data_IF_571949164828
#
_entry.id   IF_571949164828
#
_cell.length_a   1.000
_cell.length_b   1.000
_cell.length_c   1.000
_cell.angle_alpha   90.00
_cell.angle_beta   90.00
_cell.angle_gamma   90.00
#
_symmetry.space_group_name_H-M   'P 1'
#
loop_
_entity.id
_entity.type
_entity.pdbx_description
1 polymer ?
#
# COMPACT_ATOMS: atom_id res chain seq x y z
N UNK A 1 -11.29 -38.05 3.62
CA UNK A 1 -10.80 -37.55 4.72
C UNK A 1 -9.97 -36.01 3.93
N UNK A 2 -8.88 -35.88 3.62
CA UNK A 2 -8.22 -34.96 3.07
C UNK A 2 -9.34 -33.49 2.34
N UNK A 3 -9.72 -34.29 1.54
CA UNK A 3 -10.45 -33.33 0.64
C UNK A 3 -11.48 -32.93 1.21
N UNK A 4 -12.57 -32.91 2.34
CA UNK A 4 -13.32 -32.24 3.53
C UNK A 4 -12.63 -31.23 4.29
N UNK A 5 -11.59 -31.52 4.20
CA UNK A 5 -11.05 -31.05 5.30
C UNK A 5 -9.77 -29.83 4.59
N UNK A 6 -9.59 -30.05 3.40
CA UNK A 6 -9.23 -28.74 2.45
C UNK A 6 -10.47 -27.44 2.52
N UNK A 7 -11.58 -28.36 2.13
CA UNK A 7 -13.00 -27.61 2.04
C UNK A 7 -13.22 -26.79 3.40
N UNK A 8 -13.32 -27.64 4.56
CA UNK A 8 -13.50 -26.66 5.85
C UNK A 8 -12.70 -25.87 6.10
N UNK A 9 -11.15 -25.95 5.77
CA UNK A 9 -9.98 -24.88 5.74
C UNK A 9 -9.94 -23.95 4.90
N UNK A 10 -10.95 -24.53 3.83
CA UNK A 10 -11.20 -22.63 2.92
C UNK A 10 -12.25 -22.21 3.33
N UNK A 11 -13.33 -22.72 3.68
CA UNK A 11 -14.70 -22.23 4.28
C UNK A 11 -14.46 -21.65 5.80
N UNK A 12 -13.54 -22.12 6.24
CA UNK A 12 -12.92 -21.46 7.71
C UNK A 12 -12.45 -19.83 7.66
N UNK A 13 -11.57 -20.40 6.53
CA UNK A 13 -10.73 -19.00 6.09
C UNK A 13 -11.72 -17.85 5.20
N UNK A 14 -12.95 -18.08 4.52
CA UNK A 14 -14.01 -17.71 4.00
C UNK A 14 -14.70 -16.84 4.72
N UNK A 15 -14.94 -17.07 5.85
CA UNK A 15 -16.27 -16.86 7.05
C UNK A 15 -15.26 -15.65 7.88
N UNK A 16 -14.66 -14.36 7.25
CA UNK A 16 -14.57 -13.52 8.82
C UNK A 16 -15.85 -12.58 8.43
N UNK A 17 -16.08 -12.36 9.55
CA UNK A 17 -17.59 -11.84 9.90
C UNK A 17 -17.55 -10.09 9.13
N UNK A 18 -17.80 -9.99 8.24
CA UNK A 18 -17.92 -8.73 7.37
C UNK A 18 -18.28 -7.64 8.68
N UNK A 19 -18.76 -7.69 9.94
CA UNK A 19 -18.60 -6.59 11.03
C UNK A 19 -17.75 -6.51 12.00
N UNK A 20 -16.47 -7.35 11.84
CA UNK A 20 -15.38 -7.83 12.21
C UNK A 20 -14.27 -7.04 11.30
N UNK A 21 -14.43 -7.17 9.83
CA UNK A 21 -13.64 -7.27 8.68
C UNK A 21 -13.85 -5.29 8.87
N UNK A 22 -15.09 -4.71 8.91
CA UNK A 22 -15.83 -3.83 8.69
C UNK A 22 -14.98 -2.81 10.08
N UNK A 23 -14.71 -3.11 10.95
CA UNK A 23 -14.21 -2.95 12.50
C UNK A 23 -12.79 -2.42 12.32
N UNK A 24 -12.22 -3.20 11.62
CA UNK A 24 -10.58 -2.91 11.28
C UNK A 24 -10.10 -2.54 10.14
N UNK A 25 -11.17 -2.10 9.39
CA UNK A 25 -11.07 -1.42 8.07
C UNK A 25 -11.33 0.32 8.72
N UNK A 26 -12.07 0.03 9.26
CA UNK A 26 -12.67 1.55 10.11
C UNK A 26 -11.12 2.23 11.06
N UNK A 27 -11.13 1.46 11.74
CA UNK A 27 -10.06 1.49 12.66
C UNK A 27 -8.33 2.04 11.67
N UNK A 28 -8.16 1.19 10.88
CA UNK A 28 -6.93 1.41 10.24
C UNK A 28 -7.25 2.82 9.04
N UNK A 29 -8.13 2.81 8.50
CA UNK A 29 -8.76 4.24 8.01
C UNK A 29 -7.91 5.51 8.84
N UNK A 30 -9.11 5.25 9.47
CA UNK A 30 -8.64 6.69 10.92
C UNK A 30 -7.52 6.44 11.19
N UNK A 31 -6.45 5.45 11.57
CA UNK A 31 -5.24 5.46 11.85
C UNK A 31 -4.20 6.48 10.77
N UNK A 32 -4.78 6.08 9.28
CA UNK A 32 -3.79 6.60 8.01
C UNK A 32 -4.29 7.81 8.37
N UNK A 33 -5.68 8.09 8.56
CA UNK A 33 -6.07 10.17 8.13
C UNK A 33 -5.19 10.95 9.70
N UNK A 34 -4.35 10.08 10.55
CA UNK A 34 -3.55 10.65 11.35
C UNK A 34 -2.80 11.23 10.95
N UNK A 35 -1.59 9.98 9.65
CA UNK A 35 -0.36 10.00 9.41
C UNK A 35 -0.05 11.45 8.30
N UNK A 36 0.86 11.76 8.95
CA UNK A 36 0.93 13.26 7.70
C UNK A 36 1.67 13.03 6.35
N UNK A 37 1.26 13.91 5.36
CA UNK A 37 2.21 13.98 4.18
C UNK A 37 3.71 14.69 4.89
N UNK A 38 4.77 14.15 4.86
CA UNK A 38 6.19 14.60 4.96
C UNK A 38 6.14 15.97 3.75
N UNK A 39 6.70 17.01 4.73
CA UNK A 39 6.30 18.99 4.18
C UNK A 39 7.90 19.08 3.31
N UNK A 40 8.89 18.45 3.48
CA UNK A 40 10.44 18.08 2.91
C UNK A 40 10.21 17.23 2.18
N UNK A 41 10.62 17.00 0.72
CA UNK A 41 10.74 16.01 0.02
C UNK A 41 12.31 16.12 0.03
N UNK A 42 12.76 14.73 0.17
CA UNK A 42 14.50 14.20 -0.26
C UNK A 42 14.80 14.69 -1.71
N UNK A 43 16.12 14.88 -2.07
CA UNK A 43 16.35 15.24 -3.12
C UNK A 43 16.21 14.71 -4.30
N UNK A 44 16.49 13.40 -4.06
CA UNK A 44 16.52 12.68 -5.46
C UNK A 44 16.63 10.96 -4.55
N UNK A 45 15.71 10.34 -5.15
CA UNK A 45 15.73 8.76 -4.27
C UNK A 45 16.00 7.83 -6.16
N UNK A 46 16.80 7.36 -6.43
CA UNK A 46 17.40 6.53 -7.26
C UNK A 46 16.18 5.24 -6.86
N UNK A 47 16.03 4.69 -8.23
CA UNK A 47 14.75 3.86 -8.22
C UNK A 47 15.15 3.21 -9.32
N UNK A 48 14.80 1.66 -9.23
CA UNK A 48 14.58 0.74 -10.72
C UNK A 48 13.45 0.49 -10.82
N UNK A 49 12.23 0.17 -9.92
CA UNK A 49 10.96 -0.04 -10.06
C UNK A 49 10.13 0.59 -8.76
N UNK A 50 8.85 1.19 -9.21
CA UNK A 50 7.61 1.11 -8.46
C UNK A 50 7.64 0.58 -6.88
N UNK A 51 7.93 -0.64 -6.43
CA UNK A 51 7.81 -1.21 -5.69
C UNK A 51 9.27 -1.05 -4.90
N UNK A 52 10.76 -1.11 -5.61
CA UNK A 52 11.73 -0.26 -5.04
C UNK A 52 11.36 1.37 -4.34
N UNK A 53 11.17 1.77 -5.04
CA UNK A 53 11.18 3.34 -4.53
C UNK A 53 9.79 3.75 -3.84
N UNK A 54 8.77 2.46 -3.54
CA UNK A 54 7.99 2.48 -2.38
C UNK A 54 9.24 2.38 -1.32
N UNK A 55 9.93 1.43 -0.99
CA UNK A 55 10.51 0.75 0.03
C UNK A 55 11.54 1.78 0.40
N UNK A 56 11.81 2.68 -0.17
CA UNK A 56 12.84 3.91 -0.16
C UNK A 56 12.14 5.01 0.47
N UNK A 57 11.24 4.96 0.11
CA UNK A 57 10.44 6.04 0.80
C UNK A 57 9.94 5.17 1.99
N UNK A 58 9.73 4.24 2.65
CA UNK A 58 9.01 3.99 3.55
C UNK A 58 10.67 4.56 4.73
N UNK A 59 11.17 3.56 4.19
CA UNK A 59 12.61 3.48 4.83
C UNK A 59 13.06 5.04 5.35
N UNK A 60 13.04 6.09 4.51
CA UNK A 60 13.48 7.49 4.23
C UNK A 60 12.60 8.09 4.97
N UNK A 61 11.12 8.10 4.98
CA UNK A 61 10.16 8.58 5.79
C UNK A 61 9.81 8.20 7.15
N UNK A 62 9.99 7.14 7.31
CA UNK A 62 9.41 6.34 8.06
C UNK A 62 8.40 6.11 8.59
N UNK A 63 7.33 6.11 7.20
CA UNK A 63 5.80 6.09 7.39
C UNK A 63 5.47 5.32 6.40
N UNK A 64 4.24 4.28 6.57
CA UNK A 64 3.59 3.44 6.25
C UNK A 64 2.97 4.04 4.91
N UNK A 65 2.81 3.19 3.55
CA UNK A 65 2.11 3.76 2.96
C UNK A 65 0.37 3.21 3.30
N UNK A 66 -0.34 4.11 2.46
CA UNK A 66 -2.15 3.23 2.17
C UNK A 66 -1.83 1.50 1.71
N UNK A 67 -3.11 1.39 2.15
CA UNK A 67 -3.00 -0.44 1.43
C UNK A 67 -3.32 -0.13 0.37
N UNK A 68 -4.13 1.12 -0.83
CA UNK A 68 -4.79 0.99 -1.76
C UNK A 68 -3.43 1.69 -2.50
N UNK A 69 -2.41 2.38 -2.11
CA UNK A 69 -1.14 3.21 -2.75
C UNK A 69 -0.09 1.66 -2.78
N UNK A 70 -0.14 0.71 -1.71
CA UNK A 70 1.04 -0.59 -1.97
C UNK A 70 -0.03 -1.31 -3.06
N UNK A 71 -0.87 -1.87 -3.45
CA UNK A 71 -1.82 -1.87 -4.21
C UNK A 71 -1.48 -1.59 -5.69
N UNK A 72 -1.58 -0.28 -5.83
CA UNK A 72 -0.99 0.71 -7.17
C UNK A 72 0.27 0.40 -7.32
N UNK A 73 0.61 0.33 -6.88
CA UNK A 73 2.36 0.17 -6.74
C UNK A 73 2.75 -0.82 -7.45
N UNK A 74 2.17 -2.53 -6.67
CA UNK A 74 2.40 -2.94 -7.35
C UNK A 74 2.00 -3.90 -8.45
N UNK A 75 0.69 -3.26 -8.89
CA UNK A 75 0.21 -3.00 -10.47
C UNK A 75 0.87 -2.51 -11.24
N UNK A 76 1.54 -1.16 -10.95
CA UNK A 76 2.42 -0.68 -12.02
C UNK A 76 3.51 -1.16 -11.97
N UNK A 77 4.26 -1.79 -11.27
CA UNK A 77 5.40 -2.56 -11.53
C UNK A 77 4.98 -3.99 -12.56
N UNK A 78 3.99 -4.52 -12.30
CA UNK A 78 3.00 -5.66 -13.32
C UNK A 78 2.68 -5.03 -14.43
N UNK A 79 2.38 -3.86 -14.55
CA UNK A 79 2.23 -3.79 -15.99
C UNK A 79 3.22 -3.43 -16.90
N UNK A 80 4.14 -3.40 -17.00
CA UNK A 80 5.51 -3.56 -17.20
C UNK A 80 6.35 -4.64 -17.80
N UNK A 81 5.44 -5.90 -16.85
CA UNK A 81 6.40 -7.14 -17.43
C UNK A 81 5.60 -7.19 -19.43
N UNK A 82 6.60 -8.07 -20.37
CA UNK A 82 6.02 -7.80 -21.37
C UNK A 82 5.70 -6.86 -22.09
N UNK A 83 6.32 -5.70 -21.78
CA UNK A 83 6.35 -4.32 -22.37
C UNK A 83 8.27 -3.99 -23.44
N UNK A 84 8.24 -3.57 -24.12
CA UNK A 84 9.57 -3.36 -25.28
C UNK A 84 10.68 -2.80 -24.45
N UNK A 85 10.16 -2.27 -23.02
CA UNK A 85 11.30 -1.44 -21.74
C UNK A 85 11.09 -1.88 -20.68
N UNK A 86 11.13 -3.47 -20.99
CA UNK A 86 10.53 -4.04 -19.19
C UNK A 86 12.05 -4.00 -18.23
N UNK A 87 13.34 -3.90 -18.97
CA UNK A 87 14.27 -4.16 -18.91
C UNK A 87 14.67 -2.80 -18.57
N UNK A 88 14.26 -1.74 -18.93
CA UNK A 88 14.86 -0.59 -18.77
C UNK A 88 14.78 0.41 -17.35
N UNK A 89 15.86 0.75 -16.42
CA UNK A 89 15.42 1.10 -15.38
C UNK A 89 14.33 2.42 -15.03
N UNK A 90 13.59 2.45 -13.92
CA UNK A 90 12.47 3.48 -13.73
C UNK A 90 13.31 4.63 -13.68
N UNK A 91 14.07 5.08 -12.82
CA UNK A 91 14.83 6.36 -12.76
C UNK A 91 15.81 6.97 -14.73
N UNK A 92 15.04 6.34 -15.76
CA UNK A 92 15.43 6.45 -16.59
C UNK A 92 14.10 6.67 -17.37
N UNK A 93 13.24 5.86 -17.05
CA UNK A 93 12.17 6.63 -17.98
C UNK A 93 10.76 7.91 -17.41
N UNK A 94 11.55 8.07 -15.85
CA UNK A 94 10.92 8.90 -14.96
C UNK A 94 11.45 9.55 -14.32
N UNK A 95 11.21 10.94 -14.24
CA UNK A 95 12.46 11.34 -13.24
C UNK A 95 11.84 11.11 -11.82
N UNK A 96 12.98 10.86 -11.00
CA UNK A 96 12.81 10.42 -9.47
C UNK A 96 12.23 11.54 -8.70
N UNK A 97 12.07 12.51 -8.68
CA UNK A 97 11.50 13.55 -7.72
C UNK A 97 10.05 13.72 -8.42
N UNK A 98 9.33 13.27 -9.84
CA UNK A 98 8.18 13.17 -9.94
C UNK A 98 7.90 12.23 -9.31
N UNK A 99 8.18 10.93 -10.07
CA UNK A 99 7.64 9.70 -9.59
C UNK A 99 7.58 9.31 -7.63
N UNK A 100 8.55 10.24 -7.17
CA UNK A 100 8.40 10.37 -5.75
C UNK A 100 6.75 11.27 -5.58
N UNK A 101 6.72 12.50 -6.11
CA UNK A 101 5.84 13.36 -5.74
C UNK A 101 4.42 12.61 -6.40
N UNK A 102 4.65 11.50 -7.34
CA UNK A 102 3.55 11.34 -8.06
C UNK A 102 2.55 10.04 -6.83
N UNK A 103 3.66 9.21 -5.95
CA UNK A 103 3.11 8.38 -4.98
C UNK A 103 2.60 9.08 -4.20
N UNK A 104 3.21 10.66 -3.79
CA UNK A 104 2.98 11.09 -2.34
C UNK A 104 1.02 12.04 -2.84
N UNK A 105 0.93 12.18 -4.20
CA UNK A 105 -0.18 12.77 -4.41
C UNK A 105 -1.50 11.65 -4.29
N UNK A 106 -0.99 10.46 -4.76
CA UNK A 106 -2.11 9.17 -4.82
C UNK A 106 -2.01 8.69 -2.88
N UNK A 107 -1.00 8.88 -2.74
CA UNK A 107 -0.78 8.54 -0.89
C UNK A 107 -1.84 9.72 -0.49
N UNK A 108 -1.83 10.69 -0.69
CA UNK A 108 -2.60 12.12 0.16
C UNK A 108 -3.93 11.64 -0.26
N UNK A 109 -4.18 11.61 -1.43
CA UNK A 109 -5.75 11.10 -1.57
C UNK A 109 -6.82 9.87 -1.20
N UNK A 110 -5.57 8.78 -1.01
CA UNK A 110 -5.78 7.27 -0.46
C UNK A 110 -6.05 7.44 0.95
N UNK A 111 -5.06 8.07 1.48
CA UNK A 111 -5.10 8.68 3.34
C UNK A 111 -6.18 9.73 3.36
N UNK A 112 -6.84 10.39 2.51
CA UNK A 112 -8.25 11.75 3.02
C UNK A 112 -9.67 11.13 2.20
N UNK A 113 -9.32 10.13 1.73
CA UNK A 113 -10.95 10.34 0.65
C UNK A 113 -11.25 8.78 0.82
N UNK A 114 -10.75 7.69 1.13
CA UNK A 114 -11.28 6.18 0.73
C UNK A 114 -12.20 6.17 2.04
N UNK A 115 -12.94 5.46 1.72
CA UNK A 115 -14.26 4.81 2.56
C UNK A 115 -13.71 3.10 3.19
N UNK A 116 -13.85 3.55 4.49
CA UNK A 116 -13.52 2.34 5.56
C UNK A 116 -14.43 0.75 5.00
N UNK A 117 -15.54 1.55 4.63
CA UNK A 117 -16.56 0.01 3.68
C UNK A 117 -15.97 -0.40 2.21
N UNK A 118 -15.19 0.28 1.61
CA UNK A 118 -14.31 -0.11 0.66
C UNK A 118 -13.71 -1.00 0.78
N UNK A 119 -12.46 -0.35 1.85
CA UNK A 119 -11.96 -1.43 2.29
C UNK A 119 -12.13 -2.74 2.65
N UNK A 120 -13.11 -2.61 3.66
CA UNK A 120 -13.35 -3.54 4.42
C UNK A 120 -14.52 -5.07 2.94
N UNK A 121 -14.54 -4.13 2.21
CA UNK A 121 -14.96 -5.50 0.76
C UNK A 121 -13.76 -5.93 0.33
N UNK A 122 -13.01 -4.97 0.33
CA UNK A 122 -11.55 -5.34 -0.81
C UNK A 122 -11.24 -6.57 0.82
N UNK A 123 -10.85 -6.30 1.60
CA UNK A 123 -10.44 -7.18 2.82
C UNK A 123 -11.14 -8.66 2.98
N UNK A 124 -12.49 -8.10 2.75
CA UNK A 124 -13.67 -9.31 2.82
C UNK A 124 -13.17 -10.16 1.59
N UNK A 125 -12.89 -9.95 0.43
CA UNK A 125 -12.12 -10.59 -1.05
C UNK A 125 -11.50 -11.08 -1.04
N UNK A 126 -9.91 -10.65 -0.07
CA UNK A 126 -9.11 -11.21 -0.30
C UNK A 126 -8.14 -11.37 1.23
N UNK A 127 -8.38 -12.82 1.62
CA UNK A 127 -7.57 -13.69 2.80
C UNK A 127 -6.27 -12.86 2.91
N UNK A 128 -5.31 -12.56 2.14
CA UNK A 128 -3.89 -12.25 2.22
C UNK A 128 -4.10 -10.47 1.74
N UNK A 129 -5.11 -9.76 2.67
CA UNK A 129 -5.29 -8.94 2.19
C UNK A 129 -3.75 -7.64 3.20
N UNK A 130 -3.47 -8.29 4.27
CA UNK A 130 -2.48 -8.18 5.08
C UNK A 130 -1.26 -7.84 4.80
N UNK A 131 -0.29 -8.78 3.53
CA UNK A 131 0.58 -8.49 2.66
C UNK A 131 0.59 -7.38 2.20
N UNK A 132 -0.51 -6.32 2.31
CA UNK A 132 -0.03 -5.01 1.48
C UNK A 132 -0.56 -3.72 2.47
N UNK A 133 -0.55 -4.36 4.16
CA UNK A 133 -0.42 -3.21 5.00
C UNK A 133 0.88 -3.18 5.66
N UNK A 134 1.27 -2.06 6.00
CA UNK A 134 3.06 -1.92 6.60
C UNK A 134 2.84 -2.16 7.67
N UNK A 135 3.78 -2.43 8.56
CA UNK A 135 4.21 -3.17 10.14
C UNK A 135 5.40 -1.41 10.77
N UNK A 136 4.92 -0.26 9.90
CA UNK A 136 5.55 0.83 10.10
C UNK A 136 4.57 1.84 10.85
N UNK A 137 5.57 2.25 11.84
CA UNK A 137 4.62 2.90 12.88
C UNK A 137 5.43 4.67 13.30
N UNK A 138 4.91 5.24 12.51
CA UNK A 138 5.66 6.93 12.73
C UNK A 138 5.39 7.61 13.80
N UNK A 139 6.22 8.30 14.50
CA UNK A 139 5.72 9.50 15.44
C UNK A 139 5.04 10.52 15.49
N UNK A 140 3.84 10.22 15.49
CA UNK A 140 2.36 11.44 14.79
C UNK A 140 3.37 12.57 15.46
N UNK A 141 3.84 13.02 16.33
CA UNK A 141 4.38 14.26 16.95
C UNK A 141 5.59 14.52 16.19
N UNK A 142 6.09 14.17 15.74
CA UNK A 142 7.31 14.57 14.36
C UNK A 142 6.86 14.89 12.90
N UNK A 143 6.48 15.68 12.39
CA UNK A 143 5.75 16.35 11.06
C UNK A 143 6.80 16.24 10.36
N UNK A 144 8.51 16.12 10.63
CA UNK A 144 9.23 16.19 9.61
C UNK A 144 9.56 14.68 9.11
N UNK A 145 9.19 13.70 9.51
CA UNK A 145 9.44 12.58 9.00
C UNK A 145 8.13 11.87 8.81
#
# INVERSE_FOLDING_TARGET
MIQLFFIFFLLSMADQDLGVILRKAKMYQEYMQMVPIPARKASVIPCNSWIGLAASIKGLYGQPLHYLTNLSIKKWDSLRIGASDEDVPLDILIDPAKAEAGIWLIEEMHRKTTSPYFIARLWHADPMYHANIDEIFPDLNDPSK
#
